data_IF_186607784681
#
_entry.id   IF_186607784681
#
_cell.length_a   1.000
_cell.length_b   1.000
_cell.length_c   1.000
_cell.angle_alpha   90.00
_cell.angle_beta   90.00
_cell.angle_gamma   90.00
#
_symmetry.space_group_name_H-M   'P 1'
#
loop_
_entity.id
_entity.type
_entity.pdbx_description
1 polymer ?
#
# COMPACT_ATOMS: atom_id res chain seq x y z
N UNK A 1 0.77 -7.50 29.35
CA UNK A 1 -0.46 -6.56 28.51
C UNK A 1 0.36 -7.10 26.45
N UNK A 2 -0.67 -7.31 25.82
CA UNK A 2 -0.25 -7.63 24.57
C UNK A 2 0.01 -6.11 23.79
N UNK A 3 0.94 -5.57 23.39
CA UNK A 3 1.37 -4.28 22.81
C UNK A 3 0.13 -4.39 21.66
N UNK A 4 -0.85 -3.38 20.91
CA UNK A 4 -1.77 -3.44 20.18
C UNK A 4 -1.05 -1.73 19.37
N UNK A 5 0.24 -2.54 19.13
CA UNK A 5 1.03 -1.52 18.24
C UNK A 5 1.58 -2.48 16.99
N UNK A 6 0.72 -2.19 15.89
CA UNK A 6 1.75 -3.40 14.81
C UNK A 6 3.03 -2.28 14.85
N UNK A 7 3.62 -2.47 14.51
CA UNK A 7 5.50 -2.30 14.35
C UNK A 7 6.22 -3.11 13.30
N UNK A 8 6.82 -2.85 12.01
CA UNK A 8 7.28 -3.62 11.19
C UNK A 8 8.32 -3.97 12.13
N UNK A 9 8.95 -5.45 11.80
CA UNK A 9 9.74 -5.99 12.58
C UNK A 9 11.25 -5.97 12.09
N UNK A 10 12.69 -5.73 12.85
CA UNK A 10 13.38 -5.19 12.21
C UNK A 10 14.46 -6.37 11.19
N UNK A 11 13.50 -7.47 10.93
CA UNK A 11 13.32 -8.26 9.93
C UNK A 11 12.53 -8.97 9.02
N UNK A 12 11.98 -8.15 8.95
CA UNK A 12 10.74 -7.48 7.70
C UNK A 12 11.49 -6.68 6.96
N UNK A 13 12.15 -7.25 5.83
CA UNK A 13 12.68 -6.97 4.30
C UNK A 13 11.04 -6.33 3.80
N UNK A 14 11.15 -5.03 3.62
CA UNK A 14 10.14 -4.09 3.09
C UNK A 14 10.70 -5.01 1.28
N UNK A 15 10.36 -5.79 0.85
CA UNK A 15 10.40 -6.82 -0.49
C UNK A 15 9.42 -5.33 -1.50
N UNK A 16 9.54 -4.46 -2.29
CA UNK A 16 9.31 -3.74 -2.90
C UNK A 16 9.62 -4.62 -4.59
N UNK A 17 8.25 -5.58 -4.37
CA UNK A 17 7.85 -6.17 -5.62
C UNK A 17 8.21 -5.60 -7.11
N UNK A 18 9.31 -6.09 -8.06
CA UNK A 18 9.17 -5.40 -9.20
C UNK A 18 7.76 -4.77 -10.26
N UNK A 19 7.63 -3.80 -10.93
CA UNK A 19 6.83 -3.46 -11.14
C UNK A 19 5.52 -4.15 -12.27
N UNK A 20 5.70 -5.34 -12.78
CA UNK A 20 4.69 -6.41 -13.32
C UNK A 20 4.56 -7.02 -11.73
N UNK A 21 4.87 -7.65 -11.17
CA UNK A 21 4.57 -8.21 -9.92
C UNK A 21 3.82 -7.64 -8.96
N UNK A 22 4.19 -6.41 -8.53
CA UNK A 22 3.02 -5.48 -8.24
C UNK A 22 2.15 -5.25 -8.77
N UNK A 23 1.67 -4.70 -9.98
CA UNK A 23 0.55 -4.58 -10.95
C UNK A 23 -0.18 -6.30 -10.47
N UNK A 24 0.44 -7.57 -10.46
CA UNK A 24 -0.68 -8.52 -10.40
C UNK A 24 -0.65 -9.04 -8.93
N UNK A 25 0.25 -8.25 -8.13
CA UNK A 25 -0.24 -8.37 -6.31
C UNK A 25 -1.75 -7.48 -6.51
N UNK A 26 -1.59 -6.10 -6.68
CA UNK A 26 -2.87 -5.45 -6.59
C UNK A 26 -3.94 -5.81 -7.45
N UNK A 27 -3.73 -6.30 -8.33
CA UNK A 27 -5.22 -6.43 -8.96
C UNK A 27 -6.01 -7.60 -8.95
N UNK A 28 -4.72 -8.81 -8.03
CA UNK A 28 -4.91 -10.02 -7.31
C UNK A 28 -5.99 -9.44 -5.88
N UNK A 29 -5.43 -8.59 -5.51
CA UNK A 29 -6.52 -7.72 -4.36
C UNK A 29 -7.60 -6.89 -4.35
N UNK A 30 -7.53 -6.21 -5.64
CA UNK A 30 -8.70 -5.76 -6.33
C UNK A 30 -9.87 -6.64 -5.97
N UNK A 31 -9.46 -7.89 -6.85
CA UNK A 31 -10.63 -9.02 -7.17
C UNK A 31 -10.78 -9.68 -6.07
N UNK A 32 -10.21 -9.78 -5.41
CA UNK A 32 -10.61 -10.60 -3.94
C UNK A 32 -11.70 -9.07 -3.30
N UNK A 33 -11.05 -7.96 -2.64
CA UNK A 33 -12.15 -7.12 -3.00
C UNK A 33 -13.35 -6.83 -2.92
N UNK A 34 -13.43 -6.83 -4.06
CA UNK A 34 -14.67 -7.02 -4.74
C UNK A 34 -15.55 -8.73 -4.57
N UNK A 35 -15.00 -9.63 -4.25
CA UNK A 35 -15.67 -10.69 -3.89
C UNK A 35 -16.14 -10.97 -2.40
N UNK A 36 -15.35 -10.19 -1.75
CA UNK A 36 -15.88 -10.33 0.30
C UNK A 36 -16.61 -9.45 -0.05
N UNK A 37 -16.67 -7.89 -0.81
CA UNK A 37 -17.60 -6.70 -0.97
C UNK A 37 -19.17 -7.58 -0.90
N UNK A 38 -19.15 -8.31 -2.10
CA UNK A 38 -20.48 -8.77 -2.59
C UNK A 38 -20.89 -10.10 -2.00
N UNK A 39 -20.06 -11.01 -1.45
CA UNK A 39 -20.47 -11.65 -0.20
C UNK A 39 -20.82 -11.36 1.14
N UNK A 40 -20.32 -10.06 1.49
CA UNK A 40 -20.21 -9.34 2.80
C UNK A 40 -19.76 -9.66 3.98
N UNK A 41 -18.80 -10.79 4.08
CA UNK A 41 -17.92 -11.68 4.20
C UNK A 41 -16.65 -11.20 4.58
N UNK A 42 -16.05 -10.90 6.04
CA UNK A 42 -14.93 -10.72 6.43
C UNK A 42 -13.59 -11.55 5.57
N UNK A 43 -12.35 -10.80 5.46
CA UNK A 43 -11.64 -11.66 5.25
C UNK A 43 -10.95 -12.54 6.15
N UNK A 44 -10.56 -13.93 6.04
CA UNK A 44 -9.46 -14.93 6.49
C UNK A 44 -8.32 -14.31 6.50
N UNK A 45 -7.76 -14.89 7.75
CA UNK A 45 -6.21 -15.15 7.59
C UNK A 45 -5.46 -14.70 6.39
N UNK A 46 -5.28 -15.53 5.17
CA UNK A 46 -4.74 -16.25 3.76
C UNK A 46 -5.18 -14.87 3.16
N UNK A 47 -6.67 -14.90 3.01
CA UNK A 47 -7.54 -13.00 2.17
C UNK A 47 -6.72 -12.05 2.63
N UNK A 48 -6.19 -11.97 3.99
CA UNK A 48 -5.74 -10.52 4.89
C UNK A 48 -4.29 -10.44 4.34
N UNK A 49 -3.46 -11.54 4.10
CA UNK A 49 -2.16 -11.85 3.27
C UNK A 49 -2.28 -11.32 1.97
N UNK A 50 -3.17 -11.48 1.20
CA UNK A 50 -3.24 -11.29 0.29
C UNK A 50 -3.38 -9.60 0.20
N UNK A 51 -4.32 -9.43 0.59
CA UNK A 51 -4.80 -7.67 0.38
C UNK A 51 -3.88 -6.70 1.41
N UNK A 52 -3.08 -7.42 2.09
CA UNK A 52 -1.78 -6.30 2.43
C UNK A 52 -0.84 -6.14 1.09
N UNK A 53 -0.94 -7.11 0.37
CA UNK A 53 0.31 -6.83 -0.91
C UNK A 53 -0.23 -5.53 -1.91
N UNK A 54 -1.29 -5.27 -1.54
CA UNK A 54 -1.76 -3.92 -2.19
C UNK A 54 -0.84 -2.82 -1.95
N UNK A 55 0.04 -2.49 -2.56
CA UNK A 55 0.87 -1.18 -2.68
C UNK A 55 1.10 -0.14 -3.79
N UNK A 56 -0.60 0.51 -4.25
CA UNK A 56 -1.16 1.27 -5.21
C UNK A 56 0.14 0.95 -6.29
N UNK A 57 -0.67 2.23 -7.28
CA UNK A 57 -0.68 2.20 -8.53
C UNK A 57 0.59 3.88 -8.89
N UNK A 58 0.94 4.49 -7.57
CA UNK A 58 1.78 5.39 -8.15
C UNK A 58 3.13 5.55 -8.62
N UNK A 59 3.48 4.23 -9.29
CA UNK A 59 4.37 4.52 -10.67
C UNK A 59 3.57 4.17 -11.80
N UNK A 60 4.05 5.14 -12.81
CA UNK A 60 3.19 4.45 -13.84
C UNK A 60 3.44 3.78 -15.00
N UNK A 61 4.89 2.97 -14.59
CA UNK A 61 4.47 1.48 -14.75
C UNK A 61 4.18 0.41 -14.70
N UNK A 62 3.90 0.37 -13.22
CA UNK A 62 3.31 -0.67 -12.52
C UNK A 62 1.37 -0.63 -12.96
N UNK A 63 0.85 0.55 -12.92
CA UNK A 63 -0.65 1.28 -14.09
C UNK A 63 -0.09 0.39 -15.32
N UNK A 64 0.73 0.34 -16.24
CA UNK A 64 0.50 0.12 -17.69
C UNK A 64 0.15 -1.53 -17.72
N UNK A 65 1.24 -1.99 -16.60
CA UNK A 65 0.63 -3.59 -16.55
C UNK A 65 -1.01 -4.24 -16.53
N UNK A 66 -1.05 -3.33 -15.49
CA UNK A 66 -2.63 -3.71 -15.13
C UNK A 66 -3.73 -2.65 -16.36
N UNK A 67 -3.59 -1.64 -16.52
CA UNK A 67 -4.45 -0.78 -17.34
C UNK A 67 -5.90 -1.60 -18.11
N UNK A 68 -5.19 -2.82 -18.94
CA UNK A 68 -6.55 -3.05 -19.70
C UNK A 68 -7.74 -4.19 -18.70
N UNK A 69 -7.05 -4.50 -17.22
CA UNK A 69 -8.23 -5.11 -16.41
C UNK A 69 -9.06 -3.81 -15.79
N UNK A 70 -7.92 -2.82 -15.07
CA UNK A 70 -8.63 -1.91 -14.40
C UNK A 70 -9.83 -1.17 -15.13
N UNK A 71 -9.44 -0.72 -16.60
CA UNK A 71 -10.56 -0.74 -17.50
C UNK A 71 -11.33 -1.32 -17.52
N UNK A 72 -11.85 -2.45 -17.57
CA UNK A 72 -12.99 -2.78 -17.05
C UNK A 72 -13.74 -3.69 -15.79
N UNK A 73 -12.77 -3.45 -14.42
CA UNK A 73 -13.12 -3.66 -13.27
C UNK A 73 -13.98 -2.05 -12.69
N UNK A 74 -13.41 -0.63 -13.25
CA UNK A 74 -13.45 -0.08 -12.79
C UNK A 74 -14.60 0.96 -13.42
N UNK A 75 -15.35 1.95 -12.56
CA UNK A 75 -16.05 3.09 -13.35
C UNK A 75 -15.45 3.91 -14.15
N UNK A 76 -16.22 4.96 -14.66
CA UNK A 76 -14.73 6.28 -15.13
C UNK A 76 -14.56 6.89 -14.03
N UNK A 77 -15.56 7.01 -13.21
CA UNK A 77 -15.10 8.12 -12.02
C UNK A 77 -13.88 7.66 -11.37
N UNK A 78 -14.09 6.16 -10.73
CA UNK A 78 -12.68 5.73 -10.14
C UNK A 78 -11.40 5.47 -10.39
N UNK A 79 -11.80 4.99 -12.17
CA UNK A 79 -10.48 5.07 -12.84
C UNK A 79 -10.16 6.50 -12.83
N UNK A 80 -10.77 8.05 -13.15
CA UNK A 80 -10.15 8.97 -13.48
C UNK A 80 -9.11 9.30 -11.91
N UNK A 81 -9.67 9.19 -10.86
CA UNK A 81 -9.82 8.83 -9.16
C UNK A 81 -8.45 8.34 -9.06
N UNK A 82 -8.13 6.97 -9.35
CA UNK A 82 -6.86 6.05 -9.69
C UNK A 82 -6.23 7.27 -10.25
N UNK A 83 -6.35 7.35 -11.79
CA UNK A 83 -5.36 8.33 -12.73
C UNK A 83 -4.48 9.59 -12.07
N UNK A 84 -5.61 9.99 -11.17
CA UNK A 84 -4.92 11.49 -10.73
C UNK A 84 -3.96 11.19 -9.12
N UNK A 85 -4.24 10.12 -8.30
CA UNK A 85 -4.13 9.62 -7.36
C UNK A 85 -2.26 8.85 -7.78
N UNK A 86 -2.04 8.57 -9.33
CA UNK A 86 -0.91 8.35 -9.43
C UNK A 86 0.19 9.26 -9.51
N UNK A 87 -0.31 10.78 -10.40
CA UNK A 87 0.74 11.91 -10.87
C UNK A 87 0.96 12.51 -9.71
N UNK A 88 0.33 12.08 -8.28
CA UNK A 88 0.58 12.96 -6.99
C UNK A 88 0.95 12.05 -5.96
N UNK A 89 1.31 10.95 -6.64
CA UNK A 89 2.29 9.98 -5.84
C UNK A 89 3.53 10.26 -5.62
N UNK A 90 4.21 11.29 -4.98
CA UNK A 90 5.51 11.67 -4.32
C UNK A 90 5.70 10.15 -3.26
N UNK A 91 6.79 9.73 -3.43
CA UNK A 91 7.96 8.84 -2.29
C UNK A 91 8.36 10.04 -1.50
N UNK A 92 8.14 10.42 -0.89
CA UNK A 92 9.24 10.84 0.79
C UNK A 92 11.11 10.34 0.97
N UNK A 93 12.04 10.37 0.47
CA UNK A 93 13.18 9.65 0.24
C UNK A 93 13.24 9.21 2.32
N UNK A 94 14.04 7.65 2.01
CA UNK A 94 14.28 7.51 3.55
C UNK A 94 15.22 8.23 4.81
N UNK A 95 15.98 9.10 3.44
CA UNK A 95 16.93 9.73 4.29
C UNK A 95 15.97 11.23 4.75
N UNK A 96 14.99 11.62 4.05
CA UNK A 96 13.70 12.78 4.97
C UNK A 96 13.28 11.80 6.39
N UNK A 97 12.99 10.90 5.95
CA UNK A 97 11.51 10.21 6.58
C UNK A 97 12.70 9.72 7.87
N UNK A 98 13.86 9.64 8.18
CA UNK A 98 15.16 9.37 8.98
C UNK A 98 15.17 10.46 9.63
N UNK A 99 15.29 12.03 8.77
CA UNK A 99 15.51 12.95 9.57
C UNK A 99 13.87 13.24 10.15
N UNK A 100 13.68 13.70 9.68
CA UNK A 100 12.41 13.30 10.39
C UNK A 100 12.06 12.99 11.78
N UNK A 101 12.22 11.14 12.00
CA UNK A 101 12.16 10.75 12.93
C UNK A 101 13.29 10.96 14.03
N UNK A 102 14.29 11.38 13.69
CA UNK A 102 15.64 11.93 14.37
C UNK A 102 15.04 13.50 15.17
N UNK A 103 14.63 14.04 14.26
CA UNK A 103 13.92 15.53 15.07
C UNK A 103 12.78 14.69 16.09
N UNK A 104 11.69 14.01 16.04
CA UNK A 104 11.04 13.86 16.77
C UNK A 104 11.93 12.84 18.12
N UNK A 105 12.31 12.15 17.66
CA UNK A 105 13.02 11.72 19.47
C UNK A 105 14.32 13.44 19.97
N UNK A 106 14.55 13.97 19.24
CA UNK A 106 15.37 15.00 19.82
C UNK A 106 14.63 15.38 20.76
N UNK A 107 13.67 15.97 19.98
CA UNK A 107 12.35 17.17 20.90
C UNK A 107 11.43 16.17 22.16
N UNK A 108 11.44 14.60 21.86
CA UNK A 108 10.42 14.70 23.15
C UNK A 108 11.40 13.60 23.67
N UNK A 109 12.83 13.26 23.79
CA UNK A 109 13.54 12.61 24.30
C UNK A 109 14.27 13.24 25.02
N UNK A 110 14.45 15.12 24.86
CA UNK A 110 14.99 15.80 25.65
C UNK A 110 13.94 16.11 26.84
N UNK A 111 13.02 15.95 26.99
CA UNK A 111 12.10 16.23 27.94
C UNK A 111 11.98 14.73 28.82
N UNK A 112 12.03 13.58 28.51
CA UNK A 112 12.50 12.57 29.49
C UNK A 112 13.52 12.60 30.19
N UNK A 113 13.92 12.83 31.21
CA UNK A 113 14.68 12.76 32.21
C UNK A 113 14.22 13.31 34.02
#
# INVERSE_FOLDING_TARGET
MKTTTFYFSEEENLRFAGVKKKAEENLAALRLLEELEASGLPATPAQQEALIRYTGWGNTAVYKHAADELDGMLDIPTLNALKASMLNAHYTSLEIIRAIWQGVYQVFNAGMK
#
